data_IF_990475326870
#
_entry.id   IF_990475326870
#
_cell.length_a   1.000
_cell.length_b   1.000
_cell.length_c   1.000
_cell.angle_alpha   90.00
_cell.angle_beta   90.00
_cell.angle_gamma   90.00
#
_symmetry.space_group_name_H-M   'P 1'
#
loop_
_entity.id
_entity.type
_entity.pdbx_description
1 polymer ?
#
# COMPACT_ATOMS: atom_id res chain seq x y z
N UNK A 1 -17.87 -28.59 25.09
CA UNK A 1 -18.03 -27.12 24.25
C UNK A 1 -18.23 -27.63 22.73
N UNK A 2 -19.56 -27.96 21.96
CA UNK A 2 -19.30 -28.19 20.90
C UNK A 2 -18.79 -26.28 20.49
N UNK A 3 -17.79 -26.46 19.20
CA UNK A 3 -18.01 -24.95 18.43
C UNK A 3 -19.48 -24.84 17.90
N UNK A 4 -19.19 -23.15 17.35
CA UNK A 4 -20.38 -22.66 17.34
C UNK A 4 -20.32 -23.44 15.47
N UNK A 5 -21.72 -23.76 14.82
CA UNK A 5 -21.74 -23.88 13.50
C UNK A 5 -20.84 -22.64 12.32
N UNK A 6 -19.74 -23.20 12.35
CA UNK A 6 -19.35 -22.08 11.33
C UNK A 6 -20.54 -21.62 10.32
N UNK A 7 -20.88 -20.32 10.07
CA UNK A 7 -21.85 -19.70 9.41
C UNK A 7 -21.66 -20.34 7.95
N UNK A 8 -22.90 -20.56 7.33
CA UNK A 8 -23.09 -21.35 6.32
C UNK A 8 -22.31 -20.79 5.01
N UNK A 9 -22.08 -19.10 4.81
CA UNK A 9 -21.48 -19.10 4.12
C UNK A 9 -19.96 -19.26 3.96
N UNK A 10 -19.39 -19.44 5.67
CA UNK A 10 -17.69 -19.73 5.64
C UNK A 10 -17.83 -21.28 5.20
N UNK A 11 -18.74 -22.00 5.06
CA UNK A 11 -18.85 -23.37 4.68
C UNK A 11 -18.85 -23.84 3.10
N UNK A 12 -19.54 -22.92 2.68
CA UNK A 12 -20.01 -22.75 0.88
C UNK A 12 -18.61 -21.93 0.73
N UNK A 13 -18.13 -20.93 1.27
CA UNK A 13 -16.65 -20.88 1.08
C UNK A 13 -15.55 -22.09 0.68
N UNK A 14 -15.62 -22.67 2.12
CA UNK A 14 -14.33 -23.87 2.36
C UNK A 14 -14.81 -24.49 1.04
N UNK A 15 -16.04 -25.20 0.95
CA UNK A 15 -16.38 -25.96 0.18
C UNK A 15 -16.47 -26.30 -1.42
N UNK A 16 -16.18 -24.79 -1.95
CA UNK A 16 -16.22 -24.57 -3.10
C UNK A 16 -15.19 -24.03 -3.69
N UNK A 17 -13.92 -23.16 -2.86
CA UNK A 17 -12.86 -22.88 -3.28
C UNK A 17 -12.16 -23.72 -3.69
N UNK A 18 -11.70 -23.61 -4.57
CA UNK A 18 -10.89 -24.65 -5.62
C UNK A 18 -9.49 -23.81 -5.13
N UNK A 19 -8.40 -24.40 -5.25
CA UNK A 19 -6.95 -23.65 -4.89
C UNK A 19 -6.73 -22.83 -6.48
N UNK A 20 -7.41 -23.51 -8.03
CA UNK A 20 -7.44 -22.41 -8.68
C UNK A 20 -8.24 -20.69 -8.40
N UNK A 21 -9.46 -21.66 -7.62
CA UNK A 21 -10.18 -19.85 -7.89
C UNK A 21 -10.02 -19.22 -6.51
N UNK A 22 -9.02 -19.54 -5.36
CA UNK A 22 -8.45 -18.98 -4.41
C UNK A 22 -6.87 -18.31 -5.03
N UNK A 23 -6.10 -19.14 -5.96
CA UNK A 23 -5.35 -18.03 -6.73
C UNK A 23 -5.92 -17.01 -7.50
N UNK A 24 -6.63 -17.23 -8.53
CA UNK A 24 -7.44 -16.70 -9.12
C UNK A 24 -8.01 -15.12 -8.10
N UNK A 25 -8.54 -15.69 -7.28
CA UNK A 25 -8.87 -14.54 -6.22
C UNK A 25 -8.09 -13.40 -5.63
N UNK A 26 -6.59 -14.26 -5.02
CA UNK A 26 -5.36 -13.51 -4.58
C UNK A 26 -4.78 -12.80 -5.74
N UNK A 27 -4.92 -13.41 -6.85
CA UNK A 27 -4.16 -12.62 -7.97
C UNK A 27 -5.15 -10.92 -8.60
N UNK A 28 -6.45 -11.01 -8.28
CA UNK A 28 -7.24 -10.33 -8.94
C UNK A 28 -7.15 -9.10 -7.35
N UNK A 29 -6.89 -9.53 -6.15
CA UNK A 29 -6.85 -8.62 -5.22
C UNK A 29 -5.07 -8.11 -5.66
N UNK A 30 -4.17 -8.29 -5.72
CA UNK A 30 -2.93 -8.10 -6.22
C UNK A 30 -3.46 -6.48 -7.25
N UNK A 31 -4.05 -7.26 -7.88
CA UNK A 31 -4.07 -6.15 -9.62
C UNK A 31 -4.87 -5.44 -8.79
N UNK A 32 -5.94 -5.10 -7.83
CA UNK A 32 -6.58 -3.85 -7.08
C UNK A 32 -5.58 -3.12 -6.25
N UNK A 33 -5.12 -3.89 -5.34
CA UNK A 33 -4.96 -3.48 -4.06
C UNK A 33 -3.39 -3.02 -4.37
N UNK A 34 -3.00 -3.49 -4.87
CA UNK A 34 -1.27 -2.88 -5.07
C UNK A 34 -0.97 -1.17 -5.95
N UNK A 35 -1.43 -1.34 -6.54
CA UNK A 35 -1.25 0.10 -7.62
C UNK A 35 -2.34 1.22 -6.30
N UNK A 36 -2.91 1.15 -5.69
CA UNK A 36 -3.63 1.86 -5.15
C UNK A 36 -2.72 1.83 -3.43
N UNK A 37 -2.12 1.22 -3.33
CA UNK A 37 -1.37 1.46 -2.38
C UNK A 37 -0.11 2.48 -2.23
N UNK A 38 0.55 1.73 -3.64
CA UNK A 38 1.38 2.84 -4.13
C UNK A 38 1.11 3.91 -4.92
N UNK A 39 -0.02 4.28 -5.22
CA UNK A 39 -0.67 5.63 -5.54
C UNK A 39 -1.25 6.14 -4.39
N UNK A 40 -1.69 5.69 -3.09
CA UNK A 40 -1.80 6.55 -1.74
C UNK A 40 -0.12 6.83 -1.67
N UNK A 41 1.11 6.25 -1.79
CA UNK A 41 2.24 6.43 -1.09
C UNK A 41 2.72 7.48 -1.53
N UNK A 42 2.60 7.23 -2.99
CA UNK A 42 3.19 8.47 -4.48
C UNK A 42 2.71 9.58 -3.82
N UNK A 43 1.45 10.30 -4.00
CA UNK A 43 0.75 11.33 -3.63
C UNK A 43 1.34 11.93 -2.28
N UNK A 44 1.34 11.17 -1.22
CA UNK A 44 1.91 11.66 0.27
C UNK A 44 3.16 11.74 -0.30
N UNK A 45 4.07 11.42 -0.57
CA UNK A 45 5.33 11.40 -1.05
C UNK A 45 5.57 13.02 -1.74
N UNK A 46 4.67 12.92 -2.83
CA UNK A 46 4.66 14.23 -3.97
C UNK A 46 4.37 15.74 -3.11
N UNK A 47 3.01 15.19 -2.12
CA UNK A 47 3.04 16.31 -1.41
C UNK A 47 3.72 16.80 -0.33
N UNK A 48 4.72 15.83 0.03
CA UNK A 48 5.91 16.37 1.54
C UNK A 48 6.94 16.81 0.68
N UNK A 49 7.33 16.54 -0.61
CA UNK A 49 8.01 17.33 -1.73
C UNK A 49 7.95 18.88 -1.94
N UNK A 50 6.54 18.68 -2.07
CA UNK A 50 6.05 20.60 -2.16
C UNK A 50 6.24 21.01 -1.03
N UNK A 51 5.96 20.34 0.12
CA UNK A 51 6.20 21.30 1.93
C UNK A 51 7.59 21.33 1.99
N UNK A 52 8.27 20.40 1.21
CA UNK A 52 10.38 20.71 1.20
C UNK A 52 10.65 21.97 0.56
N UNK A 53 10.06 21.86 -1.11
CA UNK A 53 10.63 22.97 -1.83
C UNK A 53 10.24 24.01 -1.54
N UNK A 54 9.23 24.38 -0.56
CA UNK A 54 9.09 25.84 0.00
C UNK A 54 9.85 25.59 1.12
N UNK A 55 10.38 25.00 1.85
CA UNK A 55 11.00 25.05 3.21
C UNK A 55 12.58 25.14 2.98
N UNK A 56 12.79 25.14 1.11
CA UNK A 56 14.25 25.07 0.87
C UNK A 56 15.16 23.45 1.52
N UNK A 57 14.28 22.47 1.21
CA UNK A 57 14.72 21.56 1.99
C UNK A 57 15.27 20.85 -0.06
N UNK A 58 15.99 19.32 0.19
CA UNK A 58 16.05 18.53 -0.93
C UNK A 58 15.07 17.25 -0.98
N UNK A 59 14.36 17.22 -2.41
CA UNK A 59 13.70 15.85 -2.54
C UNK A 59 14.09 14.96 -2.10
N UNK A 60 12.94 13.78 -1.96
CA UNK A 60 13.25 12.41 -1.34
C UNK A 60 13.46 11.23 -2.02
N UNK A 61 14.18 11.77 -3.13
CA UNK A 61 14.82 10.60 -4.06
C UNK A 61 14.77 9.46 -3.59
N UNK A 62 15.09 8.90 -2.29
CA UNK A 62 15.81 7.59 -1.83
C UNK A 62 13.82 6.77 -1.55
N UNK A 63 13.14 7.42 -1.36
CA UNK A 63 11.54 6.92 -0.81
C UNK A 63 11.03 6.77 -2.30
N UNK A 64 11.13 7.37 -3.23
CA UNK A 64 10.11 7.15 -4.11
C UNK A 64 10.96 5.92 -5.12
N UNK A 65 12.13 5.67 -4.66
CA UNK A 65 13.15 4.40 -5.31
C UNK A 65 13.15 3.42 -4.74
N UNK A 66 12.33 3.63 -3.39
CA UNK A 66 12.27 2.62 -2.60
C UNK A 66 10.59 1.83 -2.92
N UNK A 67 9.74 2.82 -3.18
CA UNK A 67 8.46 2.62 -3.66
C UNK A 67 8.04 2.06 -5.55
N UNK A 68 8.84 2.79 -5.94
CA UNK A 68 9.22 2.03 -7.17
C UNK A 68 9.73 0.57 -7.03
N UNK A 69 10.96 0.14 -6.11
CA UNK A 69 11.59 -0.81 -5.81
C UNK A 69 9.98 -2.32 -5.49
N UNK A 70 9.29 -1.49 -4.44
CA UNK A 70 8.29 -2.57 -4.27
C UNK A 70 7.27 -2.28 -4.92
N UNK A 71 6.84 -1.74 -5.98
CA UNK A 71 6.20 -1.71 -6.63
C UNK A 71 6.50 -3.07 -8.19
N UNK A 72 7.71 -2.65 -8.26
CA UNK A 72 8.44 -3.71 -9.33
C UNK A 72 8.29 -5.35 -8.33
N UNK A 73 8.58 -5.21 -7.45
CA UNK A 73 8.47 -6.73 -6.55
C UNK A 73 6.88 -6.91 -6.41
N UNK A 74 5.84 -6.48 -6.28
CA UNK A 74 4.83 -6.48 -6.42
C UNK A 74 4.14 -7.28 -7.55
N UNK A 75 4.98 -7.14 -8.55
CA UNK A 75 4.71 -7.07 -9.68
C UNK A 75 4.71 -9.02 -9.80
N UNK A 76 5.72 -9.11 -9.22
CA UNK A 76 6.33 -10.47 -9.36
C UNK A 76 5.42 -11.33 -9.03
N UNK A 77 4.29 -10.89 -7.92
CA UNK A 77 3.29 -11.69 -7.01
C UNK A 77 2.29 -12.44 -8.42
N UNK A 78 2.12 -11.83 -9.72
CA UNK A 78 1.30 -12.74 -10.57
C UNK A 78 1.52 -14.09 -11.49
N UNK A 79 3.16 -13.93 -11.09
CA UNK A 79 3.72 -15.09 -11.53
C UNK A 79 4.00 -16.57 -10.53
N UNK A 80 3.80 -16.28 -9.24
CA UNK A 80 4.00 -16.66 -8.35
C UNK A 80 2.84 -17.82 -8.31
N UNK A 81 3.18 -19.04 -8.12
CA UNK A 81 2.46 -20.26 -8.41
C UNK A 81 1.92 -21.09 -7.53
N UNK A 82 2.14 -20.41 -5.84
CA UNK A 82 1.91 -21.09 -4.83
C UNK A 82 1.29 -19.83 -3.88
N UNK A 83 0.21 -19.98 -2.96
CA UNK A 83 -0.21 -18.68 -2.13
C UNK A 83 1.01 -18.52 -1.23
N UNK A 84 1.99 -19.14 -0.65
CA UNK A 84 3.01 -18.66 0.16
C UNK A 84 3.69 -17.43 -0.87
N UNK A 85 4.02 -18.46 -1.33
CA UNK A 85 4.54 -17.16 -2.87
C UNK A 85 3.89 -15.84 -3.01
N UNK A 86 2.85 -15.51 -3.49
CA UNK A 86 2.29 -15.09 -3.62
C UNK A 86 2.25 -13.86 -2.36
N UNK A 87 2.04 -14.36 -1.13
CA UNK A 87 2.00 -13.98 0.24
C UNK A 87 3.07 -13.04 0.29
N UNK A 88 4.59 -13.93 0.47
CA UNK A 88 5.94 -12.96 0.98
C UNK A 88 5.92 -11.90 -0.09
N UNK A 89 5.96 -11.92 -1.64
CA UNK A 89 5.87 -10.79 -3.02
C UNK A 89 4.85 -10.19 -2.61
N UNK A 90 3.78 -9.93 -1.91
CA UNK A 90 3.22 -8.48 -1.57
C UNK A 90 3.34 -8.39 -0.23
N UNK A 91 3.09 -8.94 0.71
CA UNK A 91 3.11 -8.80 1.83
C UNK A 91 4.74 -7.74 2.48
N UNK A 92 5.89 -8.23 1.76
CA UNK A 92 7.20 -7.39 2.18
C UNK A 92 7.17 -5.97 1.96
N UNK A 93 6.77 -5.56 0.01
CA UNK A 93 6.82 -4.43 -0.25
C UNK A 93 5.40 -3.75 0.48
N UNK A 94 4.41 -4.28 0.72
CA UNK A 94 3.52 -3.49 1.58
C UNK A 94 3.73 -3.08 2.52
N UNK A 95 4.41 -3.85 3.44
CA UNK A 95 5.45 -3.66 4.96
C UNK A 95 6.46 -2.19 4.48
N UNK A 96 7.06 -2.27 3.70
CA UNK A 96 8.09 -1.20 3.00
C UNK A 96 6.95 0.23 2.91
N UNK A 97 6.23 -0.13 1.67
CA UNK A 97 5.40 0.71 1.18
C UNK A 97 4.51 1.31 2.19
N UNK A 98 4.42 0.88 3.59
CA UNK A 98 3.45 1.30 5.09
C UNK A 98 4.57 2.27 5.51
N UNK A 99 5.55 1.52 5.91
CA UNK A 99 6.95 2.51 6.55
C UNK A 99 7.11 3.43 5.79
N UNK A 100 7.50 3.56 4.16
CA UNK A 100 7.69 4.98 3.89
C UNK A 100 6.71 5.79 3.65
N UNK A 101 5.09 5.64 4.00
CA UNK A 101 4.34 6.25 4.28
C UNK A 101 4.14 7.12 5.91
N UNK A 102 3.75 6.16 6.65
CA UNK A 102 4.13 6.46 8.02
C UNK A 102 5.49 7.25 8.33
N UNK A 103 6.83 7.01 8.06
CA UNK A 103 7.58 7.67 8.02
C UNK A 103 7.69 9.22 7.35
N UNK A 104 7.10 9.40 6.22
CA UNK A 104 6.83 10.61 5.57
C UNK A 104 5.88 11.52 6.33
N UNK A 105 4.67 10.44 6.72
CA UNK A 105 3.88 11.45 7.76
C UNK A 105 4.64 12.00 9.34
N UNK A 106 5.46 11.10 9.99
CA UNK A 106 6.32 11.66 10.87
C UNK A 106 6.94 12.92 10.74
N UNK A 107 7.87 12.72 9.85
CA UNK A 107 8.95 13.41 9.51
C UNK A 107 8.17 15.18 8.84
N UNK A 108 7.84 14.52 7.50
CA UNK A 108 7.33 15.52 6.67
C UNK A 108 5.84 16.39 6.83
N UNK A 109 5.12 15.50 7.85
CA UNK A 109 3.60 15.82 7.87
C UNK A 109 3.47 17.22 8.61
N UNK A 110 4.40 18.20 9.49
CA UNK A 110 3.92 19.17 10.24
C UNK A 110 4.33 20.54 9.30
N UNK A 111 5.60 19.95 8.09
CA UNK A 111 5.67 20.73 7.12
C UNK A 111 4.51 21.03 6.16
N UNK A 112 3.85 19.73 5.50
CA UNK A 112 2.43 19.67 4.89
C UNK A 112 1.44 20.06 5.43
N UNK A 113 0.94 20.16 7.10
CA UNK A 113 -0.09 20.95 7.82
C UNK A 113 0.39 22.35 7.59
N UNK A 114 1.33 22.47 7.95
CA UNK A 114 1.29 24.36 7.72
C UNK A 114 1.09 24.71 6.43
N UNK A 115 1.39 24.16 5.59
CA UNK A 115 1.45 24.26 3.94
C UNK A 115 -0.56 24.64 3.71
N UNK A 116 -1.16 23.39 3.74
CA UNK A 116 -2.33 23.74 3.62
C UNK A 116 -3.02 24.48 4.62
N UNK A 117 -2.55 24.52 5.99
CA UNK A 117 -2.99 25.48 6.65
C UNK A 117 -2.79 27.22 5.99
N UNK A 118 -1.72 27.85 5.40
CA UNK A 118 -1.20 28.85 4.39
C UNK A 118 -2.21 28.67 3.00
N UNK A 119 -2.52 27.65 2.77
CA UNK A 119 -3.26 27.69 1.37
C UNK A 119 -5.03 27.93 1.53
N UNK A 120 -5.55 27.34 2.50
CA UNK A 120 -6.61 27.41 2.90
C UNK A 120 -7.06 29.39 3.60
N UNK A 121 -6.12 29.50 4.11
CA UNK A 121 -6.05 30.46 4.90
C UNK A 121 -6.28 31.84 3.88
N UNK A 122 -5.57 31.67 3.05
CA UNK A 122 -5.56 32.13 1.65
C UNK A 122 -6.63 32.63 0.84
N UNK A 123 -7.28 31.53 1.01
CA UNK A 123 -8.69 31.74 0.70
C UNK A 123 -10.08 32.13 1.43
N UNK A 124 -9.74 32.77 2.52
CA UNK A 124 -10.56 33.57 2.78
C UNK A 124 -10.13 34.90 2.89
#
# INVERSE_FOLDING_TARGET
MSAPPLDPLFQWIWTTLSADAFMAALKCQIALWAPADVGIVFMTLRIADVGRAQAGTRRIIFRYLGLLLCALVSLTGFVADSPEEVWTRVLIPWGIELAIFSYTLVVDGPRTLKLMERLVGKTR
#
